data_IF_055632912363
#
_entry.id   IF_055632912363
#
_cell.length_a   1.000
_cell.length_b   1.000
_cell.length_c   1.000
_cell.angle_alpha   90.00
_cell.angle_beta   90.00
_cell.angle_gamma   90.00
#
_symmetry.space_group_name_H-M   'P 1'
#
loop_
_entity.id
_entity.type
_entity.pdbx_description
1 polymer ?
#
# COMPACT_ATOMS: atom_id res chain seq x y z
N UNK A 1 -10.45 -3.31 -11.70
CA UNK A 1 -10.20 -1.84 -11.72
C UNK A 1 -10.00 -1.79 -10.02
N UNK A 2 -8.69 -1.94 -9.53
CA UNK A 2 -8.58 -1.53 -7.53
C UNK A 2 -9.96 -0.30 -6.80
N UNK A 3 -10.38 -0.82 -6.15
CA UNK A 3 -11.48 -0.02 -5.34
C UNK A 3 -11.08 0.70 -4.28
N UNK A 4 -10.47 -0.18 -3.17
CA UNK A 4 -9.76 0.16 -1.98
C UNK A 4 -8.20 -0.54 -1.45
N UNK A 5 -8.10 0.17 -0.35
CA UNK A 5 -6.53 -0.84 -0.33
C UNK A 5 -6.68 -0.66 1.47
N UNK A 6 -6.97 -2.11 2.37
CA UNK A 6 -6.67 -1.65 3.65
C UNK A 6 -5.74 -2.35 4.06
N UNK A 7 -4.63 -1.37 5.16
CA UNK A 7 -3.56 -1.53 6.08
C UNK A 7 -3.72 -2.28 7.34
N UNK A 8 -3.61 -2.98 7.93
CA UNK A 8 -3.84 -3.41 9.41
C UNK A 8 -2.30 -3.82 9.73
N UNK A 9 -1.82 -3.40 10.59
CA UNK A 9 -0.62 -3.69 10.99
C UNK A 9 0.66 -3.44 10.00
N UNK A 10 0.36 -2.40 9.01
CA UNK A 10 1.34 -2.84 8.06
C UNK A 10 2.40 -1.57 8.69
N UNK A 11 4.02 -1.64 8.46
CA UNK A 11 4.59 -1.09 9.20
C UNK A 11 4.09 0.41 10.01
N UNK A 12 4.15 1.73 9.65
CA UNK A 12 3.62 2.41 10.30
C UNK A 12 2.49 2.81 10.62
N UNK A 13 1.73 1.95 10.04
CA UNK A 13 -0.11 1.64 10.17
C UNK A 13 -0.64 0.33 10.79
N UNK A 14 -0.80 1.15 11.88
CA UNK A 14 -2.03 0.54 12.91
C UNK A 14 -3.17 0.18 12.16
N UNK A 15 -4.02 0.47 11.09
CA UNK A 15 -4.96 0.91 11.04
C UNK A 15 -5.39 1.78 9.28
N UNK A 16 -5.83 1.93 8.44
CA UNK A 16 -5.95 2.77 7.41
C UNK A 16 -6.85 1.64 6.28
N UNK A 17 -7.50 2.56 5.92
CA UNK A 17 -8.71 2.36 5.16
C UNK A 17 -8.13 3.74 3.72
N UNK A 18 -7.49 2.98 2.53
CA UNK A 18 -7.95 4.05 1.50
C UNK A 18 -8.68 3.46 -0.32
N UNK A 19 -9.65 4.50 -0.16
CA UNK A 19 -10.19 4.52 -1.05
C UNK A 19 -9.55 4.69 -2.24
N UNK A 20 -9.14 3.79 -3.56
CA UNK A 20 -8.35 3.86 -4.77
C UNK A 20 -9.52 4.47 -6.22
N UNK A 21 -9.05 5.48 -6.87
CA UNK A 21 -9.72 5.77 -7.96
C UNK A 21 -8.58 5.62 -8.81
N UNK A 22 -8.80 6.03 -10.59
CA UNK A 22 -7.82 5.68 -11.70
C UNK A 22 -7.08 6.31 -11.36
N UNK A 23 -6.75 7.50 -10.72
CA UNK A 23 -5.51 8.54 -10.49
C UNK A 23 -6.05 8.82 -8.65
N UNK A 24 -4.80 8.35 -8.49
CA UNK A 24 -5.12 8.24 -6.63
C UNK A 24 -3.69 9.29 -6.30
N UNK A 25 -3.16 10.71 -5.56
CA UNK A 25 -2.33 11.55 -5.67
C UNK A 25 -2.03 11.25 -3.78
N UNK A 26 -1.26 10.89 -3.22
CA UNK A 26 -0.64 10.46 -1.73
C UNK A 26 0.26 11.49 -1.55
N UNK A 27 -0.70 13.09 -0.65
CA UNK A 27 0.45 14.00 -0.03
C UNK A 27 -0.05 13.64 1.29
N UNK A 28 1.49 14.33 1.57
CA UNK A 28 1.53 14.42 3.34
C UNK A 28 3.06 14.85 3.72
N UNK A 29 3.39 15.07 4.99
CA UNK A 29 4.59 15.44 5.45
C UNK A 29 5.83 14.52 5.42
N UNK A 30 6.97 14.37 5.55
CA UNK A 30 7.98 13.02 5.32
C UNK A 30 7.05 12.35 6.47
N UNK A 31 7.54 11.08 6.12
CA UNK A 31 7.58 10.32 7.25
C UNK A 31 5.92 9.86 7.58
N UNK A 32 5.16 10.75 7.17
CA UNK A 32 3.67 10.21 7.03
C UNK A 32 3.02 8.96 6.39
N UNK A 33 3.83 7.75 6.28
CA UNK A 33 3.43 7.02 5.46
C UNK A 33 2.87 6.69 4.26
N UNK A 34 3.34 7.62 3.61
CA UNK A 34 3.19 7.48 1.74
C UNK A 34 3.84 6.51 1.35
N UNK A 35 5.09 6.44 1.67
CA UNK A 35 5.71 5.23 1.03
C UNK A 35 5.39 4.01 1.60
N UNK A 36 5.21 3.99 2.40
CA UNK A 36 4.48 1.92 2.96
C UNK A 36 3.12 2.26 2.34
N UNK A 37 2.62 2.99 1.70
CA UNK A 37 1.05 2.57 0.86
C UNK A 37 1.57 2.39 -0.43
N UNK A 38 2.74 2.66 -0.76
CA UNK A 38 3.48 2.49 -2.01
C UNK A 38 3.70 0.71 -2.06
N UNK A 39 4.45 0.40 -1.23
CA UNK A 39 5.47 -0.77 -0.97
C UNK A 39 4.20 -1.69 -0.39
N UNK A 40 3.00 -1.52 -0.05
CA UNK A 40 1.81 -2.59 0.44
C UNK A 40 1.47 -2.77 -0.98
N UNK A 41 1.22 -1.69 -1.70
CA UNK A 41 0.51 -2.34 -3.58
C UNK A 41 1.73 -2.91 -4.10
N UNK A 42 3.19 -2.63 -4.04
CA UNK A 42 4.27 -3.70 -4.29
C UNK A 42 4.08 -4.81 -4.15
N UNK A 43 4.11 -5.28 -2.89
CA UNK A 43 4.19 -6.50 -1.98
C UNK A 43 3.13 -7.48 -2.79
N UNK A 44 1.57 -6.58 -2.50
CA UNK A 44 0.50 -7.41 -2.78
C UNK A 44 0.73 -7.62 -4.58
N UNK A 45 1.17 -6.80 -5.54
CA UNK A 45 2.06 -7.45 -6.25
C UNK A 45 2.18 -8.30 -6.99
N UNK A 46 3.63 -8.24 -6.55
CA UNK A 46 4.54 -9.49 -6.29
C UNK A 46 3.83 -10.60 -5.86
N UNK A 47 2.93 -10.91 -5.05
CA UNK A 47 2.08 -11.72 -4.57
C UNK A 47 1.77 -12.25 -5.44
N UNK A 48 0.45 -11.29 -6.02
CA UNK A 48 -0.08 -11.81 -7.69
C UNK A 48 0.59 -12.30 -8.33
N UNK A 49 1.72 -11.63 -8.48
CA UNK A 49 2.57 -12.23 -9.84
C UNK A 49 3.10 -13.38 -9.36
N UNK A 50 3.07 -13.86 -8.37
CA UNK A 50 3.90 -15.15 -7.73
C UNK A 50 5.39 -15.49 -7.92
N UNK A 51 5.91 -14.25 -7.58
CA UNK A 51 7.31 -13.85 -7.48
C UNK A 51 7.43 -14.26 -6.12
N UNK A 52 8.23 -15.08 -5.76
CA UNK A 52 8.74 -16.01 -4.42
C UNK A 52 9.53 -15.04 -3.42
N UNK A 53 8.90 -14.71 -2.40
CA UNK A 53 9.56 -13.86 -1.50
C UNK A 53 10.92 -14.33 -0.72
N UNK A 54 12.00 -13.86 -1.24
CA UNK A 54 12.96 -13.81 -0.45
C UNK A 54 12.91 -12.36 0.63
N UNK A 55 12.37 -12.98 1.79
CA UNK A 55 12.56 -12.11 2.96
C UNK A 55 13.83 -12.03 3.54
#
# INVERSE_FOLDING_TARGET
>A
MLKKLILENWKSFRYAELPLDPLTVLIGTNASGKSNVVEALEFLQRIASGENNKL
#
